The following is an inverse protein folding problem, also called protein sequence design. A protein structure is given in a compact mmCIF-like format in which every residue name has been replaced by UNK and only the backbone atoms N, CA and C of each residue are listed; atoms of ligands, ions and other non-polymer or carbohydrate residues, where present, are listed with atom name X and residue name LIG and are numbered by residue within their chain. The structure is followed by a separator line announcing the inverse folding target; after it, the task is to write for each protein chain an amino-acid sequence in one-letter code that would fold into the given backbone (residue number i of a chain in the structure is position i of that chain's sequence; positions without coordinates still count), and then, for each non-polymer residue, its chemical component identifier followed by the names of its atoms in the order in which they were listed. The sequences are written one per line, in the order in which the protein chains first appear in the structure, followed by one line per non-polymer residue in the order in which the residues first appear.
data_IF_128362384784
#
_entry.id   IF_128362384784
#
_cell.length_a   1.000
_cell.length_b   1.000
_cell.length_c   1.000
_cell.angle_alpha   90.00
_cell.angle_beta   90.00
_cell.angle_gamma   90.00
#
_symmetry.space_group_name_H-M   'P 1'
#
loop_
_entity.id
_entity.type
_entity.pdbx_description
1 polymer ?
#
# COMPACT_ATOMS: atom_id res chain seq x y z
N UNK A 1 -20.12 13.27 -11.30
CA UNK A 1 -18.70 13.32 -12.31
C UNK A 1 -18.11 14.12 -11.09
N UNK A 2 -17.82 12.83 -10.31
CA UNK A 2 -17.09 13.64 -9.14
C UNK A 2 -15.77 12.18 -8.64
N UNK A 3 -14.59 12.41 -8.41
CA UNK A 3 -13.45 11.48 -7.35
C UNK A 3 -12.45 11.13 -8.21
N UNK A 4 -11.73 11.95 -8.82
CA UNK A 4 -10.24 11.75 -9.34
C UNK A 4 -9.50 12.16 -7.93
N UNK A 5 -9.73 12.91 -7.18
CA UNK A 5 -9.49 13.50 -5.93
C UNK A 5 -8.83 13.18 -4.66
N UNK A 6 -8.46 11.59 -4.88
CA UNK A 6 -8.11 11.51 -3.64
C UNK A 6 -6.76 10.65 -3.30
N UNK A 7 -5.79 10.57 -4.45
CA UNK A 7 -4.53 9.78 -4.44
C UNK A 7 -3.34 11.11 -4.37
N UNK A 8 -3.27 12.34 -4.61
CA UNK A 8 -2.65 13.41 -5.14
C UNK A 8 -2.58 13.34 -3.48
N UNK A 9 -3.11 13.42 -3.05
CA UNK A 9 -3.24 14.02 -1.23
C UNK A 9 -2.21 12.52 -0.60
N UNK A 10 -2.58 11.49 -1.14
CA UNK A 10 -2.33 10.29 -0.33
C UNK A 10 -0.73 10.54 -0.29
N UNK A 11 -0.20 10.78 -1.77
CA UNK A 11 1.31 10.64 -1.46
C UNK A 11 1.91 12.33 -1.15
N UNK A 12 1.19 12.73 -1.51
CA UNK A 12 1.35 14.38 -0.72
C UNK A 12 1.90 14.34 1.29
N UNK A 13 0.47 13.56 1.83
CA UNK A 13 0.92 13.11 2.92
C UNK A 13 1.81 12.59 3.50
N UNK A 14 2.53 11.28 2.56
CA UNK A 14 3.96 10.54 2.97
C UNK A 14 4.33 11.69 2.71
N UNK A 15 5.18 12.66 1.77
CA UNK A 15 5.91 13.72 1.42
C UNK A 15 6.17 14.33 3.07
N UNK A 16 4.98 14.96 3.14
CA UNK A 16 5.01 15.50 4.74
C UNK A 16 5.52 14.94 5.65
N UNK A 17 5.47 13.70 6.32
CA UNK A 17 6.71 13.30 7.22
C UNK A 17 7.28 13.04 7.25
N UNK A 18 8.10 12.92 5.95
CA UNK A 18 9.66 12.93 5.49
C UNK A 18 10.00 14.08 5.78
N UNK A 19 10.53 14.41 7.00
CA UNK A 19 11.31 15.90 7.61
C UNK A 19 12.24 16.18 6.21
N UNK A 20 12.07 17.12 5.76
CA UNK A 20 13.27 17.22 4.77
C UNK A 20 14.69 18.38 4.94
N UNK A 21 15.41 16.44 5.30
CA UNK A 21 16.61 16.74 5.59
C UNK A 21 17.26 16.89 4.15
N UNK A 22 17.88 18.00 4.17
CA UNK A 22 18.99 18.19 2.86
C UNK A 22 20.19 17.57 2.66
N UNK A 23 20.84 17.27 3.56
CA UNK A 23 21.52 16.15 2.90
C UNK A 23 21.14 14.19 2.56
N UNK A 24 19.44 14.45 2.17
CA UNK A 24 18.83 12.92 1.89
C UNK A 24 18.78 12.51 0.80
N UNK A 25 19.46 11.77 0.21
CA UNK A 25 18.83 11.22 -1.30
C UNK A 25 17.59 10.33 -1.54
N UNK A 26 16.51 11.13 -1.17
CA UNK A 26 15.37 10.84 -1.18
C UNK A 26 15.02 10.27 -2.61
N UNK A 27 14.75 9.23 -2.66
CA UNK A 27 14.01 8.90 -4.49
C UNK A 27 12.90 8.29 -4.29
N UNK A 28 12.20 9.05 -5.26
CA UNK A 28 10.31 8.75 -5.33
C UNK A 28 10.26 8.20 -6.60
N UNK A 29 10.04 6.97 -6.98
CA UNK A 29 9.81 6.42 -8.08
C UNK A 29 7.93 6.34 -8.14
N UNK A 30 7.60 6.52 -9.41
CA UNK A 30 6.04 6.25 -9.13
C UNK A 30 5.73 5.56 -10.82
N UNK A 31 5.24 4.55 -11.01
CA UNK A 31 5.27 3.52 -12.04
C UNK A 31 3.68 3.43 -12.27
N UNK A 32 2.74 4.07 -13.08
CA UNK A 32 1.59 3.46 -13.36
C UNK A 32 1.33 3.07 -14.92
N UNK A 33 0.65 1.84 -14.93
CA UNK A 33 0.36 1.28 -16.26
C UNK A 33 -0.44 0.67 -15.97
N UNK A 34 -1.51 0.95 -17.34
CA UNK A 34 -2.64 0.30 -17.55
C UNK A 34 -2.96 -0.61 -18.34
N UNK A 35 -3.35 -2.09 -18.33
CA UNK A 35 -3.23 -2.99 -19.07
C UNK A 35 -4.74 -3.08 -19.53
N UNK A 36 -4.85 -3.56 -21.39
CA UNK A 36 -5.46 -3.21 -22.19
C UNK A 36 -7.21 -4.38 -21.40
N UNK A 37 -7.21 -4.52 -20.61
CA UNK A 37 -8.52 -5.54 -19.93
C UNK A 37 -9.14 -4.73 -18.78
N UNK A 38 -8.59 -3.34 -18.34
CA UNK A 38 -9.55 -2.63 -17.56
C UNK A 38 -8.31 -3.15 -16.25
N UNK A 39 -7.51 -3.60 -15.91
CA UNK A 39 -6.89 -3.87 -14.88
C UNK A 39 -5.69 -2.73 -14.60
N UNK A 40 -5.70 -1.85 -14.04
CA UNK A 40 -4.66 -0.44 -13.54
C UNK A 40 -3.67 -1.49 -12.65
N UNK A 41 -2.32 -1.25 -13.14
CA UNK A 41 -1.29 -1.84 -12.37
C UNK A 41 -0.53 -0.24 -11.67
N UNK A 42 -0.44 -0.47 -10.47
CA UNK A 42 0.43 0.72 -9.84
C UNK A 42 1.64 0.67 -8.56
N UNK A 43 2.65 1.03 -8.96
CA UNK A 43 3.64 0.83 -8.06
C UNK A 43 4.04 2.40 -7.70
N UNK A 44 4.77 2.82 -6.53
CA UNK A 44 4.76 3.53 -5.81
C UNK A 44 5.95 2.96 -4.92
N UNK A 45 7.23 3.17 -5.08
CA UNK A 45 8.56 2.88 -3.71
C UNK A 45 9.10 4.83 -4.08
N UNK A 46 9.39 4.84 -2.18
CA UNK A 46 10.23 5.80 -1.78
C UNK A 46 10.90 5.31 -1.00
N UNK A 47 12.51 5.75 -1.17
CA UNK A 47 13.83 5.18 -0.57
C UNK A 47 14.49 6.17 -0.20
N UNK A 48 15.16 5.89 0.95
CA UNK A 48 15.93 6.86 1.73
C UNK A 48 16.74 6.01 2.83
N UNK A 49 17.96 6.48 3.25
CA UNK A 49 18.78 5.56 4.44
C UNK A 49 18.15 5.01 5.87
N UNK A 50 16.95 5.64 5.84
CA UNK A 50 16.60 5.00 7.40
C UNK A 50 15.03 4.48 6.40
N UNK A 51 14.10 4.70 5.53
CA UNK A 51 13.17 4.11 5.03
C UNK A 51 13.12 3.58 3.57
N UNK A 52 13.07 2.47 3.51
CA UNK A 52 11.73 1.97 1.99
C UNK A 52 10.37 2.24 2.41
N UNK A 53 9.88 2.63 1.58
CA UNK A 53 8.37 2.39 1.30
C UNK A 53 8.27 1.68 -0.18
N UNK A 54 7.16 0.78 -0.33
CA UNK A 54 7.00 0.35 -1.29
C UNK A 54 5.33 -0.22 -1.56
N UNK A 55 4.95 0.64 -2.29
CA UNK A 55 3.05 0.02 -2.30
C UNK A 55 3.31 -0.53 -4.00
N UNK A 56 2.10 -1.79 -3.72
CA UNK A 56 1.60 -2.16 -5.58
C UNK A 56 0.76 -2.15 -5.58
N UNK A 57 -0.31 -2.38 -6.44
CA UNK A 57 -1.37 -2.70 -6.54
C UNK A 57 -1.70 -2.99 -7.75
N UNK A 58 -2.84 -4.14 -8.18
CA UNK A 58 -3.52 -4.28 -9.50
C UNK A 58 -5.28 -4.11 -8.69
N UNK A 59 -5.93 -4.12 -10.31
CA UNK A 59 -7.63 -3.81 -10.16
C UNK A 59 -8.20 -2.56 -9.54
N UNK A 60 -9.25 -3.28 -9.35
CA UNK A 60 -10.31 -1.82 -8.37
C UNK A 60 -10.12 -2.15 -6.90
N UNK A 61 -9.83 -1.43 -6.50
CA UNK A 61 -9.74 -1.66 -4.54
C UNK A 61 -10.39 -0.69 -3.74
N UNK A 62 -11.66 -0.79 -3.37
CA UNK A 62 -12.67 -0.18 -2.31
C UNK A 62 -11.71 -0.02 -1.06
N UNK A 63 -11.47 1.05 -0.30
CA UNK A 63 -11.67 1.41 1.46
C UNK A 63 -13.15 1.69 1.55
N UNK A 64 -13.56 1.56 3.00
CA UNK A 64 -14.18 2.09 3.99
C UNK A 64 -14.47 3.30 3.84
N UNK A 65 -15.50 3.90 4.28
CA UNK A 65 -15.30 5.06 4.82
C UNK A 65 -14.62 6.16 5.47
N UNK A 66 -13.93 5.61 6.31
CA UNK A 66 -12.91 6.33 6.94
C UNK A 66 -11.22 5.95 6.23
N UNK A 67 -11.39 5.57 5.26
CA UNK A 67 -9.85 4.44 4.54
C UNK A 67 -8.97 3.85 5.38
N UNK A 68 -9.59 3.33 6.68
CA UNK A 68 -9.01 2.44 7.40
C UNK A 68 -8.78 1.16 7.34
N UNK A 69 -9.70 0.56 6.43
CA UNK A 69 -10.00 -0.88 6.01
C UNK A 69 -10.29 -0.87 4.35
N UNK A 70 -9.72 -2.18 3.81
CA UNK A 70 -9.85 -2.76 3.07
C UNK A 70 -11.56 -3.07 2.55
N UNK A 71 -12.27 -2.18 1.80
CA UNK A 71 -13.89 -2.94 2.02
C UNK A 71 -13.46 -4.38 0.85
N UNK A 72 -13.08 -4.26 -0.26
CA UNK A 72 -13.60 -5.10 -1.25
C UNK A 72 -12.07 -4.46 -2.40
N UNK A 73 -11.49 -5.60 -3.09
CA UNK A 73 -10.56 -5.79 -4.05
C UNK A 73 -11.37 -6.72 -5.07
N UNK A 74 -10.98 -6.43 -6.65
CA UNK A 74 -11.93 -6.92 -7.57
C UNK A 74 -10.90 -7.99 -7.95
N UNK A 75 -11.76 -9.25 -8.50
CA UNK A 75 -11.43 -10.36 -8.87
C UNK A 75 -9.64 -10.39 -9.52
N UNK A 76 -8.65 -11.04 -8.79
CA UNK A 76 -7.29 -11.28 -9.73
C UNK A 76 -6.30 -9.72 -9.17
N UNK A 77 -7.41 -9.05 -8.54
CA UNK A 77 -6.78 -7.42 -7.92
C UNK A 77 -5.86 -8.13 -6.70
N UNK A 78 -5.28 -7.15 -5.92
CA UNK A 78 -4.30 -7.06 -4.88
C UNK A 78 -3.55 -5.86 -5.02
N UNK A 79 -3.14 -5.94 -3.45
CA UNK A 79 -2.35 -4.67 -2.59
C UNK A 79 -1.19 -5.33 -1.99
N UNK A 80 0.20 -4.12 -2.12
CA UNK A 80 0.97 -5.14 -1.67
C UNK A 80 1.44 -3.88 -0.58
N UNK A 81 2.01 -4.04 0.39
CA UNK A 81 3.08 -2.37 0.99
C UNK A 81 4.03 -2.92 1.96
N UNK A 82 4.73 -2.42 1.57
CA UNK A 82 6.25 -2.97 2.14
C UNK A 82 6.76 -1.47 3.12
N UNK A 83 6.92 -1.58 4.20
CA UNK A 83 8.05 -0.20 5.10
C UNK A 83 8.56 -1.04 5.65
N UNK A 84 10.19 -1.11 5.14
CA UNK A 84 11.29 -1.16 5.69
C UNK A 84 11.07 -3.08 5.85
N UNK A 85 11.01 -3.85 6.91
CA UNK A 85 11.34 -5.07 6.97
C UNK A 85 9.70 -5.67 6.83
N UNK A 86 8.58 -4.50 7.49
CA UNK A 86 7.13 -5.12 7.79
C UNK A 86 6.54 -5.15 6.30
N UNK A 87 5.53 -6.11 6.06
CA UNK A 87 4.74 -5.96 4.77
C UNK A 87 3.33 -5.88 5.13
N UNK A 88 2.51 -5.86 4.30
CA UNK A 88 1.09 -6.21 4.08
C UNK A 88 0.66 -6.54 2.71
N UNK A 89 0.28 -7.89 2.67
CA UNK A 89 -0.07 -8.56 1.52
C UNK A 89 -1.78 -8.40 1.22
N UNK A 90 -2.77 -8.00 0.32
CA UNK A 90 -3.77 -8.29 0.25
C UNK A 90 -4.35 -8.47 -0.93
N UNK A 91 -5.13 -9.36 -1.09
CA UNK A 91 -5.74 -10.10 -2.41
C UNK A 91 -6.87 -10.59 -2.41
N UNK A 92 -7.92 -10.69 -3.91
CA UNK A 92 -9.03 -11.64 -3.35
C UNK A 92 -8.81 -12.99 -4.10
N UNK A 93 -9.20 -13.74 -3.00
CA UNK A 93 -9.52 -15.33 -3.16
C UNK A 93 -10.72 -15.72 -3.50
N UNK A 94 -11.76 -15.54 -4.27
CA UNK A 94 -13.03 -16.07 -4.70
C UNK A 94 -14.12 -15.44 -4.00
N UNK A 95 -14.03 -15.73 -2.20
CA UNK A 95 -14.78 -15.69 -1.26
C UNK A 95 -14.74 -14.14 -0.51
N UNK A 96 -13.61 -13.45 -0.70
CA UNK A 96 -12.92 -12.47 0.40
C UNK A 96 -11.87 -12.25 -0.15
N UNK A 97 -11.67 -10.93 0.84
CA UNK A 97 -9.95 -10.62 0.84
C UNK A 97 -8.95 -11.25 1.74
N UNK A 98 -8.09 -11.78 1.27
CA UNK A 98 -7.12 -12.14 2.13
C UNK A 98 -6.52 -11.40 2.69
N UNK A 99 -6.26 -11.42 3.78
CA UNK A 99 -4.84 -10.05 4.40
C UNK A 99 -4.02 -10.91 4.72
N UNK A 100 -2.36 -10.89 4.51
CA UNK A 100 -1.18 -11.69 5.08
C UNK A 100 -0.49 -9.99 6.02
N UNK A 101 0.00 -10.20 6.56
CA UNK A 101 1.32 -9.42 7.45
C UNK A 101 2.08 -10.26 7.81
N UNK A 102 3.20 -9.88 7.42
CA UNK A 102 4.96 -10.36 7.70
C UNK A 102 5.36 -9.14 8.06
N UNK A 103 6.41 -9.79 9.16
CA UNK A 103 8.05 -9.10 9.18
C UNK A 103 9.50 -9.91 9.03
N UNK A 104 10.08 -9.43 9.57
CA UNK A 104 11.60 -10.04 9.13
C UNK A 104 11.69 -11.23 10.10
N UNK A 105 10.30 -11.68 10.96
CA UNK A 105 10.50 -13.14 11.65
C UNK A 105 9.64 -13.98 11.40
N UNK A 106 8.20 -13.51 10.32
CA UNK A 106 7.62 -14.28 9.36
C UNK A 106 6.07 -13.58 9.80
N UNK A 107 5.32 -14.68 9.19
CA UNK A 107 3.96 -13.73 9.28
C UNK A 107 3.68 -13.91 10.54
N UNK A 108 3.05 -12.54 10.49
CA UNK A 108 2.25 -12.34 11.48
C UNK A 108 0.34 -12.39 11.68
N UNK A 109 0.05 -13.03 13.05
CA UNK A 109 -1.70 -12.63 12.95
C UNK A 109 -2.28 -11.70 13.05
N UNK A 110 -2.96 -11.60 11.94
CA UNK A 110 -3.87 -10.12 12.41
C UNK A 110 -3.86 -9.91 13.88
N UNK A 111 -4.63 -10.35 14.74
CA UNK A 111 -4.70 -10.04 16.21
C UNK A 111 -3.72 -10.49 16.91
N UNK A 112 -2.43 -10.90 16.85
CA UNK A 112 -1.41 -10.57 17.81
C UNK A 112 -0.91 -8.86 17.37
N UNK A 113 -0.41 -8.59 18.95
CA UNK A 113 0.44 -7.08 18.82
C UNK A 113 1.26 -7.03 17.91
N UNK A 114 2.04 -8.07 17.40
CA UNK A 114 2.96 -7.30 16.20
C UNK A 114 1.80 -7.06 15.44
N UNK A 115 0.77 -7.63 14.74
CA UNK A 115 0.14 -7.77 13.87
C UNK A 115 -0.52 -6.22 13.85
N UNK A 116 -1.41 -6.26 15.09
CA UNK A 116 -2.16 -5.47 15.63
C UNK A 116 -1.38 -4.03 15.07
N UNK A 117 -0.10 -3.42 15.80
CA UNK A 117 1.33 -2.67 15.19
C UNK A 117 0.94 -2.08 13.95
N UNK A 118 0.77 -3.69 13.02
CA UNK A 118 1.07 -3.17 11.65
C UNK A 118 0.04 -2.42 11.13
N UNK A 119 -1.35 -3.09 11.38
CA UNK A 119 -2.58 -2.15 10.73
C UNK A 119 -3.13 -1.20 11.94
N UNK A 120 -2.85 -0.40 13.10
CA UNK A 120 -2.74 0.49 13.74
C UNK A 120 -2.24 1.75 13.45
#
# INVERSE_FOLDING_TARGET
MKKELTYTLLVLFVIGLIGCDPGNKNSLTVITTKRTFGESYKSSSIENDSITLKMEYSGHIVFDKFRTKIKSISPGGYISYKKNEKRLFAEYRGRGVDIELSDDKGVLGPNTPEGKKLIA
#
